data_IF_498206631897
#
_entry.id   IF_498206631897
#
_cell.length_a   1.000
_cell.length_b   1.000
_cell.length_c   1.000
_cell.angle_alpha   90.00
_cell.angle_beta   90.00
_cell.angle_gamma   90.00
#
_symmetry.space_group_name_H-M   'P 1'
#
loop_
_entity.id
_entity.type
_entity.pdbx_description
1 polymer ?
#
# COMPACT_ATOMS: atom_id res chain seq x y z
N UNK A 1 6.73 9.33 -15.95
CA UNK A 1 5.97 9.36 -13.81
C UNK A 1 5.53 8.07 -14.50
N UNK A 2 5.66 7.28 -13.39
CA UNK A 2 4.69 5.97 -13.20
C UNK A 2 3.39 6.47 -12.39
N UNK A 3 2.28 5.78 -12.76
CA UNK A 3 1.01 6.00 -12.49
C UNK A 3 0.38 4.50 -11.93
N UNK A 4 0.49 3.96 -12.84
CA UNK A 4 0.10 2.55 -12.42
C UNK A 4 0.72 1.41 -12.27
N UNK A 5 0.87 0.89 -11.17
CA UNK A 5 1.86 -0.16 -11.12
C UNK A 5 1.06 -2.16 -10.90
N UNK A 6 0.87 -2.68 -11.38
CA UNK A 6 0.09 -4.07 -11.51
C UNK A 6 1.41 -5.26 -11.41
N UNK A 7 1.29 -6.00 -10.40
CA UNK A 7 1.77 -7.01 -9.79
C UNK A 7 1.28 -8.32 -9.08
N UNK A 8 -0.03 -8.15 -9.33
CA UNK A 8 -1.04 -9.60 -9.13
C UNK A 8 -0.76 -10.75 -9.58
N UNK A 9 -0.87 -12.01 -8.97
CA UNK A 9 -0.28 -13.39 -9.24
C UNK A 9 1.12 -13.31 -9.29
N UNK A 10 1.98 -13.24 -8.60
CA UNK A 10 2.99 -12.86 -8.53
C UNK A 10 3.74 -13.56 -7.09
N UNK A 11 4.90 -13.78 -6.61
CA UNK A 11 6.03 -14.48 -5.41
C UNK A 11 6.46 -13.21 -4.36
N UNK A 12 5.42 -11.91 -4.70
CA UNK A 12 6.31 -10.68 -3.99
C UNK A 12 6.17 -11.04 -2.54
N UNK A 13 7.09 -11.16 -1.89
CA UNK A 13 7.13 -11.20 -0.36
C UNK A 13 6.94 -9.90 0.29
N UNK A 14 7.02 -8.57 -0.47
CA UNK A 14 6.92 -7.44 0.05
C UNK A 14 6.60 -6.37 -0.80
N UNK A 15 5.80 -4.88 0.08
CA UNK A 15 5.55 -3.92 -1.19
C UNK A 15 6.63 -3.16 -1.42
N UNK A 16 6.49 -2.78 -2.77
CA UNK A 16 7.92 -2.37 -3.35
C UNK A 16 7.94 -0.91 -3.27
N UNK A 17 9.11 -0.42 -2.51
CA UNK A 17 9.35 1.00 -1.96
C UNK A 17 10.56 1.02 -2.79
N UNK A 18 11.00 2.60 -2.41
CA UNK A 18 10.13 3.80 -2.67
C UNK A 18 9.25 3.71 -3.57
N UNK A 19 8.05 4.19 -3.42
CA UNK A 19 6.77 4.43 -4.47
C UNK A 19 6.79 6.22 -5.06
N UNK A 20 6.43 6.12 -5.80
CA UNK A 20 6.49 7.27 -6.72
C UNK A 20 5.58 8.45 -5.98
N UNK A 21 5.82 9.36 -6.23
CA UNK A 21 4.45 10.74 -5.68
C UNK A 21 3.55 10.73 -6.92
N UNK A 22 3.55 10.29 -8.10
CA UNK A 22 2.84 10.45 -8.56
C UNK A 22 1.93 9.05 -8.87
N UNK A 23 2.16 7.79 -8.46
CA UNK A 23 1.66 6.61 -8.32
C UNK A 23 -0.14 6.71 -8.19
N UNK A 24 -1.13 6.56 -8.57
CA UNK A 24 -2.66 6.51 -8.24
C UNK A 24 -2.69 5.37 -8.12
N UNK A 25 -2.69 4.05 -8.92
CA UNK A 25 -2.87 2.64 -8.08
C UNK A 25 -1.78 1.67 -8.29
N UNK A 26 -1.87 0.86 -7.34
CA UNK A 26 -1.28 -0.47 -7.11
C UNK A 26 -1.73 -1.52 -6.54
N UNK A 27 -1.77 -2.56 -7.54
CA UNK A 27 -2.69 -4.03 -7.18
C UNK A 27 -1.18 -5.30 -6.74
N UNK A 28 -1.44 -5.54 -5.97
CA UNK A 28 -0.55 -6.44 -5.50
C UNK A 28 -1.25 -7.78 -4.83
N UNK A 29 -2.55 -8.11 -5.68
CA UNK A 29 -3.25 -8.83 -5.41
C UNK A 29 -2.83 -10.54 -5.45
N UNK A 30 -2.92 -11.44 -4.25
CA UNK A 30 -2.32 -13.01 -4.71
C UNK A 30 -1.03 -13.16 -4.97
N UNK A 31 -0.44 -12.44 -3.66
CA UNK A 31 1.46 -12.94 -3.43
C UNK A 31 1.39 -13.17 -2.20
N UNK A 32 2.72 -13.03 -1.34
CA UNK A 32 3.11 -13.76 -0.51
C UNK A 32 3.16 -12.77 0.49
N UNK A 33 2.82 -11.62 0.54
CA UNK A 33 3.09 -10.09 1.42
C UNK A 33 2.00 -10.28 3.00
N UNK A 34 3.31 -10.03 3.59
CA UNK A 34 2.82 -11.15 5.37
C UNK A 34 2.76 -9.17 5.92
N UNK A 35 3.47 -8.27 5.95
CA UNK A 35 3.57 -7.56 7.00
C UNK A 35 3.92 -6.19 5.84
N UNK A 36 3.45 -4.54 6.48
CA UNK A 36 3.87 -3.79 5.86
C UNK A 36 4.52 -2.93 6.89
N UNK A 37 5.75 -1.81 6.51
CA UNK A 37 5.83 -0.61 7.68
C UNK A 37 5.19 0.38 7.97
N UNK A 38 5.50 1.11 8.77
CA UNK A 38 4.25 2.53 9.15
C UNK A 38 4.71 3.47 7.94
N UNK A 39 5.28 3.95 7.29
CA UNK A 39 6.09 4.63 6.09
C UNK A 39 5.90 4.35 4.86
N UNK A 40 5.28 2.98 4.81
CA UNK A 40 4.87 2.40 3.14
C UNK A 40 4.01 3.29 2.81
N UNK A 41 3.66 3.90 2.78
CA UNK A 41 2.34 4.70 2.04
C UNK A 41 2.47 6.20 2.17
N UNK A 42 2.48 6.36 3.41
CA UNK A 42 2.75 7.64 4.26
C UNK A 42 4.03 7.98 5.24
N UNK A 43 3.97 9.65 5.05
CA UNK A 43 5.21 10.34 5.58
C UNK A 43 5.28 9.99 7.11
N UNK A 44 6.21 9.22 8.10
CA UNK A 44 6.38 9.45 9.09
C UNK A 44 6.86 10.92 9.86
N UNK A 45 7.42 11.69 9.24
CA UNK A 45 7.70 12.92 9.46
C UNK A 45 7.12 14.40 9.47
N UNK A 46 6.05 14.09 8.89
CA UNK A 46 5.01 14.99 7.96
C UNK A 46 3.84 14.40 8.08
N UNK A 47 3.12 14.77 9.21
CA UNK A 47 1.88 14.48 10.05
C UNK A 47 0.77 14.79 8.72
N UNK A 48 0.76 16.14 8.71
CA UNK A 48 0.02 17.10 7.09
C UNK A 48 -0.13 16.58 6.04
N UNK A 49 0.84 15.29 5.51
CA UNK A 49 1.13 14.91 4.56
C UNK A 49 -0.04 14.21 4.00
N UNK A 50 -0.40 13.96 3.12
CA UNK A 50 -1.42 13.64 2.08
C UNK A 50 -1.47 13.25 1.26
N UNK A 51 -1.66 11.75 0.97
CA UNK A 51 -1.36 11.53 -0.18
C UNK A 51 -2.58 11.12 -1.46
N UNK A 52 -2.95 12.24 -1.80
CA UNK A 52 -3.97 12.39 -2.52
C UNK A 52 -3.93 11.59 -4.11
N UNK A 53 -2.77 11.38 -4.86
CA UNK A 53 -2.93 10.83 -5.76
C UNK A 53 -3.11 9.32 -5.59
N UNK A 54 -2.93 8.59 -4.86
CA UNK A 54 -2.82 7.17 -4.58
C UNK A 54 -4.06 6.59 -4.20
N UNK A 55 -5.06 6.67 -4.79
CA UNK A 55 -6.45 6.34 -4.64
C UNK A 55 -7.14 4.82 -4.92
N UNK A 56 -6.05 3.54 -4.70
CA UNK A 56 -6.48 2.67 -5.08
C UNK A 56 -5.52 1.49 -5.15
N UNK A 57 -5.25 0.84 -3.90
CA UNK A 57 -4.05 0.13 -3.26
C UNK A 57 -4.95 -1.49 -3.05
N UNK A 58 -4.91 -2.17 -3.98
CA UNK A 58 -5.10 -4.12 -3.13
C UNK A 58 -4.21 -4.71 -3.17
N UNK A 59 -4.41 -5.41 -1.82
CA UNK A 59 -3.75 -6.41 -0.96
C UNK A 59 -4.22 -7.25 -1.12
N UNK A 60 -5.65 -7.80 -1.36
CA UNK A 60 -6.18 -9.10 -1.19
C UNK A 60 -5.67 -10.00 -1.87
N UNK A 61 -5.78 -11.19 -1.20
CA UNK A 61 -5.27 -12.63 -1.01
C UNK A 61 -3.86 -12.45 -0.71
N UNK A 62 -3.52 -11.92 0.39
CA UNK A 62 -2.12 -11.90 0.54
C UNK A 62 -2.07 -12.13 1.69
N UNK A 63 -1.02 -12.56 2.69
CA UNK A 63 -1.60 -13.29 4.31
C UNK A 63 -1.00 -11.78 5.07
N UNK A 64 -1.18 -10.75 4.80
CA UNK A 64 -1.08 -9.01 5.62
C UNK A 64 -2.26 -9.27 6.16
N UNK A 65 -2.31 -8.71 7.55
CA UNK A 65 -3.20 -8.09 8.49
C UNK A 65 -3.07 -6.48 8.52
N UNK A 66 -3.82 -5.77 7.48
CA UNK A 66 -3.99 -4.50 7.47
C UNK A 66 -4.03 -4.20 8.85
N UNK A 67 -4.64 -4.27 10.09
CA UNK A 67 -5.50 -3.97 11.33
C UNK A 67 -3.92 -3.72 12.03
N UNK A 68 -2.79 -4.03 11.74
CA UNK A 68 -1.96 -4.42 12.25
C UNK A 68 -0.71 -3.34 12.90
N UNK A 69 -0.74 -2.18 11.10
CA UNK A 69 -0.39 -1.10 10.71
C UNK A 69 -0.89 -0.04 10.09
N UNK A 70 -2.05 0.35 10.63
CA UNK A 70 -2.55 1.45 10.28
C UNK A 70 -2.25 2.39 10.06
N UNK A 71 -1.42 3.25 10.48
CA UNK A 71 -0.21 4.74 10.36
C UNK A 71 0.28 4.70 8.87
N UNK A 72 0.48 3.12 8.09
CA UNK A 72 0.78 3.53 6.88
C UNK A 72 0.04 3.54 5.93
N UNK A 73 -1.71 3.76 6.42
CA UNK A 73 -2.48 4.24 5.37
C UNK A 73 -3.01 5.28 5.78
N UNK A 74 -2.61 5.82 6.51
CA UNK A 74 -3.60 7.08 7.85
C UNK A 74 -3.71 8.56 5.99
N UNK A 75 -2.63 9.10 5.58
CA UNK A 75 -2.66 9.78 5.14
C UNK A 75 -2.96 9.85 3.33
N UNK A 76 -3.77 8.65 3.29
CA UNK A 76 -4.51 7.83 1.93
C UNK A 76 -6.09 8.57 2.04
N UNK A 77 -6.59 9.13 0.77
CA UNK A 77 -7.91 9.16 0.72
C UNK A 77 -9.00 7.96 0.74
N UNK A 78 -8.26 6.92 0.76
CA UNK A 78 -8.92 5.67 0.24
C UNK A 78 -8.47 4.27 1.29
N UNK A 79 -8.75 3.82 2.23
CA UNK A 79 -8.50 2.41 2.91
C UNK A 79 -8.33 1.38 1.81
N UNK A 80 -6.57 0.98 1.91
CA UNK A 80 -6.20 -0.22 1.03
C UNK A 80 -7.49 -1.82 1.41
N UNK A 81 -7.53 -2.06 -0.13
CA UNK A 81 -8.37 -3.49 -0.18
C UNK A 81 -7.66 -4.56 0.53
N UNK A 82 -7.93 -5.29 1.52
CA UNK A 82 -7.26 -6.52 1.85
C UNK A 82 -7.94 -7.07 3.52
N UNK A 83 -6.80 -8.20 3.84
CA UNK A 83 -7.38 -8.68 5.19
C UNK A 83 -7.51 -7.69 6.47
N UNK A 84 -8.36 -7.71 7.22
CA UNK A 84 -8.12 -6.95 8.23
C UNK A 84 -8.28 -7.69 9.37
N UNK A 85 -8.05 -9.49 9.47
CA UNK A 85 -7.69 -10.41 10.53
C UNK A 85 -6.37 -11.19 9.97
#
# INVERSE_FOLDING_TARGET
SLQFLYLTDNNIDYIPVPLPDSLRSIHLQRNNIQMMHEDTFCNLNDFNYIRNALEDIRLDGNPINLSKTPQAYICLPRIPVGNLV
#
